data_IF_652221842127
#
_entry.id   IF_652221842127
#
_cell.length_a   1.000
_cell.length_b   1.000
_cell.length_c   1.000
_cell.angle_alpha   90.00
_cell.angle_beta   90.00
_cell.angle_gamma   90.00
#
_symmetry.space_group_name_H-M   'P 1'
#
loop_
_entity.id
_entity.type
_entity.pdbx_description
1 polymer ?
#
# COMPACT_ATOMS: atom_id res chain seq x y z
N UNK A 1 -1.26 38.84 -38.39
CA UNK A 1 -1.69 37.43 -38.23
C UNK A 1 -2.56 37.12 -36.47
N UNK A 2 -3.26 38.22 -36.53
CA UNK A 2 -3.59 37.84 -34.27
C UNK A 2 -3.27 36.56 -34.03
N UNK A 3 -2.58 36.49 -33.40
CA UNK A 3 -2.70 35.57 -32.39
C UNK A 3 -3.50 35.50 -31.80
N UNK A 4 -4.64 34.54 -31.45
CA UNK A 4 -5.62 34.52 -30.34
C UNK A 4 -6.00 33.71 -29.43
N UNK A 5 -4.91 32.76 -29.55
CA UNK A 5 -4.82 31.50 -28.52
C UNK A 5 -3.35 30.55 -28.54
N UNK A 6 -2.85 30.80 -27.85
CA UNK A 6 -1.73 29.78 -27.53
C UNK A 6 -1.85 28.36 -26.79
N UNK A 7 -2.24 27.17 -27.24
CA UNK A 7 -2.09 26.04 -26.21
C UNK A 7 -0.35 25.34 -26.55
N UNK A 8 0.10 24.78 -25.25
CA UNK A 8 1.25 23.43 -26.07
C UNK A 8 0.97 22.26 -25.09
N UNK A 9 0.99 21.51 -24.96
CA UNK A 9 1.06 20.51 -24.54
C UNK A 9 2.29 19.02 -24.70
N UNK A 10 2.94 18.59 -23.55
CA UNK A 10 4.01 17.95 -23.60
C UNK A 10 3.89 16.63 -23.84
N UNK A 11 3.70 15.52 -24.64
CA UNK A 11 3.70 14.00 -25.49
C UNK A 11 3.21 13.23 -24.88
N UNK A 12 3.82 13.35 -23.59
CA UNK A 12 3.56 12.45 -22.45
C UNK A 12 2.56 12.88 -21.35
N UNK A 13 1.83 14.02 -21.69
CA UNK A 13 0.46 14.14 -21.00
C UNK A 13 1.03 15.18 -19.52
N UNK A 14 1.81 15.11 -19.38
CA UNK A 14 2.58 15.54 -17.83
C UNK A 14 2.88 16.52 -17.75
N UNK A 15 2.02 17.78 -18.73
CA UNK A 15 2.37 19.20 -19.00
C UNK A 15 1.34 20.30 -19.88
N UNK A 16 0.57 21.52 -19.26
CA UNK A 16 -0.22 21.63 -20.61
C UNK A 16 0.20 23.44 -19.87
N UNK A 17 0.60 24.33 -20.83
CA UNK A 17 0.10 25.70 -20.79
C UNK A 17 -0.63 26.18 -21.92
N UNK A 18 -0.97 27.35 -21.41
CA UNK A 18 -1.73 28.04 -22.35
C UNK A 18 -2.15 29.84 -22.12
N UNK A 19 -2.20 30.54 -23.21
CA UNK A 19 -2.24 31.96 -23.07
C UNK A 19 -3.01 32.47 -24.18
N UNK A 20 -4.05 33.29 -23.69
CA UNK A 20 -5.19 34.20 -25.06
C UNK A 20 -4.44 35.76 -25.31
N UNK A 21 -4.12 36.37 -26.33
CA UNK A 21 -3.36 37.19 -26.69
C UNK A 21 -4.15 38.37 -26.74
N UNK A 22 -5.90 38.09 -26.21
CA UNK A 22 -6.38 39.27 -26.92
C UNK A 22 -6.37 40.14 -25.29
N UNK A 23 -6.27 41.23 -25.67
CA UNK A 23 -5.89 42.38 -24.55
C UNK A 23 -6.94 42.68 -23.38
N UNK A 24 -7.86 42.05 -23.37
CA UNK A 24 -8.94 42.20 -22.58
C UNK A 24 -9.43 40.78 -22.05
N UNK A 25 -8.94 40.04 -22.25
CA UNK A 25 -9.50 39.06 -21.89
C UNK A 25 -8.32 37.67 -20.72
N UNK A 26 -6.83 38.60 -20.96
CA UNK A 26 -5.99 38.15 -19.77
C UNK A 26 -6.29 36.92 -19.22
N UNK A 27 -6.67 35.71 -20.15
CA UNK A 27 -7.02 33.99 -19.82
C UNK A 27 -5.42 33.65 -20.26
N UNK A 28 -5.07 33.25 -19.26
CA UNK A 28 -3.46 32.34 -19.22
C UNK A 28 -3.20 31.80 -18.00
N UNK A 29 -2.64 30.16 -18.01
CA UNK A 29 -2.70 29.10 -17.30
C UNK A 29 -1.33 28.25 -17.70
N UNK A 30 -1.13 27.32 -16.69
CA UNK A 30 -0.44 26.04 -16.68
C UNK A 30 -1.13 25.24 -16.01
N UNK A 31 -0.83 23.80 -16.24
CA UNK A 31 -1.41 22.81 -15.57
C UNK A 31 -0.70 21.68 -15.99
N UNK A 32 0.16 20.94 -14.71
CA UNK A 32 0.53 20.02 -14.44
C UNK A 32 0.37 18.56 -14.41
N UNK A 33 0.41 17.41 -14.86
CA UNK A 33 -0.68 16.40 -14.29
C UNK A 33 -0.09 15.88 -13.18
N UNK A 34 -0.66 16.74 -12.16
CA UNK A 34 -0.17 15.68 -10.91
C UNK A 34 -0.92 14.53 -10.94
N UNK A 35 -0.13 13.54 -10.41
CA UNK A 35 -0.97 12.03 -10.56
C UNK A 35 -2.34 12.17 -9.51
N UNK A 36 -3.36 11.77 -10.43
CA UNK A 36 -4.79 11.63 -10.27
C UNK A 36 -5.24 12.08 -8.50
N UNK A 37 -4.82 12.99 -7.90
CA UNK A 37 -5.01 13.38 -6.97
C UNK A 37 -5.58 14.35 -6.77
N UNK A 38 -6.54 15.83 -7.72
CA UNK A 38 -6.42 17.05 -7.31
C UNK A 38 -8.06 16.77 -7.70
N UNK A 39 -8.95 15.87 -8.08
CA UNK A 39 -10.62 15.87 -8.18
C UNK A 39 -11.23 16.01 -6.99
N UNK A 40 -10.19 15.78 -5.94
CA UNK A 40 -11.18 15.84 -4.50
C UNK A 40 -10.94 16.99 -3.74
N UNK A 41 -11.45 17.91 -3.91
CA UNK A 41 -11.37 19.09 -2.97
C UNK A 41 -11.39 18.90 -1.46
N UNK A 42 -10.46 18.21 -0.72
CA UNK A 42 -9.92 18.30 0.79
C UNK A 42 -8.12 18.67 0.89
N UNK A 43 -7.56 19.99 1.23
CA UNK A 43 -6.18 20.15 1.34
C UNK A 43 -5.84 18.95 2.33
N UNK A 44 -5.81 17.78 2.28
CA UNK A 44 -5.20 16.73 2.87
C UNK A 44 -3.66 17.84 3.29
N UNK A 45 -3.44 18.21 4.41
CA UNK A 45 -2.03 17.86 5.05
C UNK A 45 -1.54 16.40 5.09
N UNK A 46 -0.51 16.25 3.73
CA UNK A 46 0.16 14.93 3.94
C UNK A 46 1.51 15.20 5.18
N UNK A 47 0.84 15.19 6.05
CA UNK A 47 1.97 14.82 7.32
C UNK A 47 3.23 14.23 6.18
N UNK A 48 4.07 14.84 6.19
CA UNK A 48 5.51 14.55 5.44
C UNK A 48 6.08 13.23 6.64
N UNK A 49 5.94 11.85 6.35
CA UNK A 49 6.63 10.97 7.16
C UNK A 49 7.78 10.76 6.64
N UNK A 50 8.76 10.88 7.34
CA UNK A 50 10.24 10.06 7.23
C UNK A 50 10.09 9.29 6.42
N UNK A 51 10.30 9.32 4.57
CA UNK A 51 10.36 8.24 4.03
C UNK A 51 11.32 6.81 4.11
N UNK A 52 10.72 5.93 4.76
CA UNK A 52 11.51 4.38 5.32
C UNK A 52 11.90 3.70 3.93
N UNK A 53 13.01 4.20 4.16
CA UNK A 53 13.68 3.37 2.60
C UNK A 53 14.26 1.94 2.91
N UNK A 54 14.44 1.24 2.27
CA UNK A 54 14.57 -0.54 1.55
C UNK A 54 16.06 -0.22 3.08
N UNK A 55 17.13 0.35 2.12
CA UNK A 55 18.36 0.52 2.78
C UNK A 55 18.63 0.61 4.18
N UNK A 56 17.67 1.91 4.72
CA UNK A 56 17.69 2.69 5.90
C UNK A 56 17.24 1.31 7.15
N UNK A 57 16.52 0.43 6.49
CA UNK A 57 16.15 -0.78 7.82
C UNK A 57 17.19 -1.97 7.25
N UNK A 58 17.74 -1.80 6.74
CA UNK A 58 18.66 -3.12 5.98
C UNK A 58 17.91 -4.05 5.03
N UNK A 59 17.11 -4.15 4.07
CA UNK A 59 16.76 -5.25 3.65
C UNK A 59 17.60 -5.11 2.22
N UNK A 60 17.55 -6.77 1.85
CA UNK A 60 17.47 -6.78 0.35
C UNK A 60 16.53 -7.88 -0.03
N UNK A 61 16.96 -8.40 -1.29
CA UNK A 61 16.68 -9.17 -2.19
C UNK A 61 16.85 -11.06 -1.53
N UNK A 62 15.19 -11.31 -1.67
CA UNK A 62 15.64 -12.99 -0.75
C UNK A 62 16.50 -13.95 -1.56
N UNK A 63 17.10 -14.49 -0.45
CA UNK A 63 18.50 -15.29 -0.88
C UNK A 63 17.94 -16.83 -1.36
N UNK A 64 18.16 -17.53 -1.81
CA UNK A 64 17.98 -19.14 -2.04
C UNK A 64 17.11 -20.11 -1.03
N UNK A 65 17.66 -19.96 0.50
CA UNK A 65 16.93 -20.18 1.46
C UNK A 65 15.63 -20.36 1.58
N UNK A 66 15.35 -18.76 1.54
CA UNK A 66 14.36 -18.37 1.72
C UNK A 66 13.14 -18.17 0.77
N UNK A 67 13.96 -18.48 -0.37
CA UNK A 67 13.30 -19.01 -1.68
C UNK A 67 13.02 -19.97 -2.23
N UNK A 68 13.46 -21.50 -1.41
CA UNK A 68 13.27 -22.74 -1.00
C UNK A 68 12.34 -22.52 -0.51
N UNK A 69 12.42 -22.09 1.11
CA UNK A 69 10.97 -21.78 2.11
C UNK A 69 10.07 -22.01 1.45
N UNK A 70 9.54 -20.93 0.67
CA UNK A 70 8.75 -20.33 0.20
C UNK A 70 8.00 -21.19 -0.91
N UNK A 71 8.56 -22.02 -1.83
CA UNK A 71 8.85 -23.12 -3.09
C UNK A 71 7.96 -23.97 -2.08
N UNK A 72 8.41 -24.60 -1.18
CA UNK A 72 7.74 -25.22 -0.32
C UNK A 72 6.22 -25.41 -0.02
N UNK A 73 6.04 -24.06 0.19
CA UNK A 73 4.89 -23.66 0.22
C UNK A 73 3.45 -23.34 -1.09
N UNK A 74 3.84 -23.56 -2.07
CA UNK A 74 3.99 -23.41 -3.31
C UNK A 74 3.53 -22.16 -3.66
N UNK A 75 4.56 -21.83 -3.24
CA UNK A 75 4.45 -19.86 -3.65
C UNK A 75 6.00 -19.73 -4.11
N UNK A 76 5.54 -18.64 -5.80
CA UNK A 76 6.60 -18.78 -6.64
C UNK A 76 6.97 -17.55 -6.42
N UNK A 77 8.78 -17.09 -6.57
CA UNK A 77 9.32 -16.09 -6.58
C UNK A 77 9.21 -14.95 -7.57
N UNK A 78 8.09 -15.48 -8.01
CA UNK A 78 7.14 -13.96 -9.11
C UNK A 78 6.54 -13.66 -8.44
N UNK A 79 5.51 -14.12 -7.24
CA UNK A 79 4.51 -14.02 -6.22
C UNK A 79 5.26 -13.06 -4.86
N UNK A 80 6.15 -13.49 -5.10
CA UNK A 80 7.63 -13.10 -3.69
C UNK A 80 7.60 -11.55 -3.99
N UNK A 81 8.24 -11.43 -5.22
CA UNK A 81 8.87 -9.92 -5.94
C UNK A 81 7.68 -9.11 -6.60
N UNK A 82 6.79 -9.61 -6.52
CA UNK A 82 5.55 -8.61 -6.63
C UNK A 82 5.23 -7.87 -5.76
N UNK A 83 4.76 -9.04 -4.39
CA UNK A 83 4.72 -8.41 -3.31
C UNK A 83 5.59 -7.91 -2.57
N UNK A 84 6.60 -7.58 -3.02
CA UNK A 84 8.31 -7.02 -2.85
C UNK A 84 8.50 -7.69 -0.82
N UNK A 85 8.26 -8.99 -0.96
CA UNK A 85 9.07 -9.61 0.16
C UNK A 85 10.40 -9.74 0.04
N UNK A 86 11.08 -9.19 1.03
CA UNK A 86 12.30 -9.16 1.27
C UNK A 86 13.28 -10.29 2.12
N UNK A 87 14.31 -9.80 2.75
CA UNK A 87 15.09 -10.57 3.67
C UNK A 87 15.97 -9.85 4.76
N UNK A 88 16.38 -9.47 5.72
CA UNK A 88 17.21 -8.66 6.46
C UNK A 88 18.32 -8.85 5.94
N UNK A 89 19.11 -7.81 5.49
CA UNK A 89 20.64 -7.60 5.40
C UNK A 89 21.30 -8.56 6.28
N UNK A 90 20.77 -8.26 7.77
CA UNK A 90 21.91 -8.60 8.73
C UNK A 90 21.58 -9.98 9.23
N UNK A 91 20.36 -10.54 9.12
CA UNK A 91 20.06 -12.30 9.05
C UNK A 91 19.34 -12.86 8.05
N UNK A 92 20.19 -13.29 7.63
CA UNK A 92 19.61 -13.93 5.93
C UNK A 92 17.93 -14.89 6.55
N UNK A 93 17.95 -15.48 7.32
CA UNK A 93 17.00 -16.21 8.04
C UNK A 93 15.96 -15.34 8.61
N UNK A 94 15.69 -14.06 8.63
CA UNK A 94 14.41 -13.38 8.58
C UNK A 94 13.50 -12.84 7.26
N UNK A 95 12.54 -13.28 7.19
CA UNK A 95 11.86 -12.78 6.32
C UNK A 95 11.41 -11.63 6.77
N UNK A 96 11.11 -10.43 5.70
CA UNK A 96 10.88 -9.06 5.49
C UNK A 96 9.53 -8.68 4.94
N UNK A 97 8.44 -8.73 5.01
CA UNK A 97 7.09 -8.40 4.65
C UNK A 97 7.16 -6.93 4.49
N UNK A 98 7.45 -6.07 3.55
CA UNK A 98 7.27 -4.64 3.11
C UNK A 98 5.80 -4.48 3.43
N UNK A 99 5.10 -3.17 3.98
CA UNK A 99 4.17 -2.85 3.79
C UNK A 99 4.44 -1.51 3.06
N UNK A 100 3.38 -1.34 1.94
CA UNK A 100 3.47 -0.30 0.74
C UNK A 100 2.16 0.65 0.60
N UNK A 101 2.17 1.93 0.19
CA UNK A 101 1.63 2.65 0.09
C UNK A 101 1.89 3.50 -0.99
N UNK A 102 1.13 3.40 -2.28
CA UNK A 102 1.74 3.90 -3.26
C UNK A 102 2.82 3.48 -4.33
N UNK A 103 3.33 1.90 -3.93
CA UNK A 103 4.71 1.71 -3.86
C UNK A 103 6.14 2.43 -3.10
N UNK A 104 5.03 2.79 -2.65
CA UNK A 104 6.47 3.88 -1.44
C UNK A 104 6.22 2.70 0.24
N UNK A 105 7.46 2.17 0.93
CA UNK A 105 7.59 2.08 1.86
C UNK A 105 7.28 2.01 3.33
N UNK A 106 6.20 2.19 3.97
CA UNK A 106 5.96 2.60 5.17
C UNK A 106 5.69 1.79 6.28
N UNK A 107 5.87 0.67 6.16
CA UNK A 107 6.20 -0.32 7.08
C UNK A 107 6.56 -1.56 6.96
N UNK A 108 7.54 -2.13 7.89
CA UNK A 108 8.29 -3.65 7.48
C UNK A 108 7.82 -4.78 8.74
N UNK A 109 7.26 -5.71 8.51
CA UNK A 109 7.34 -6.53 9.38
C UNK A 109 8.24 -7.90 8.83
N UNK A 110 8.65 -8.32 10.71
CA UNK A 110 9.68 -9.56 10.01
C UNK A 110 9.08 -10.89 10.75
N UNK A 111 9.40 -12.04 10.18
CA UNK A 111 9.48 -13.30 10.82
C UNK A 111 10.77 -13.83 10.40
N UNK A 112 10.57 -15.07 11.67
CA UNK A 112 12.14 -15.76 11.57
C UNK A 112 11.03 -17.24 11.03
N UNK A 113 11.67 -17.81 10.21
CA UNK A 113 11.40 -19.58 9.90
C UNK A 113 10.96 -20.19 11.11
N UNK A 114 11.21 -19.79 12.38
CA UNK A 114 10.93 -20.63 13.58
C UNK A 114 9.74 -19.78 14.15
N UNK A 115 8.86 -18.71 13.09
CA UNK A 115 7.10 -17.93 13.89
C UNK A 115 7.80 -17.22 14.73
N UNK A 116 8.87 -16.47 14.80
CA UNK A 116 8.70 -15.17 15.55
C UNK A 116 8.47 -13.76 14.96
N UNK A 117 8.03 -13.08 15.57
CA UNK A 117 7.47 -12.15 14.65
C UNK A 117 7.68 -10.49 15.37
N UNK A 118 8.08 -9.66 14.67
CA UNK A 118 8.21 -7.82 15.44
C UNK A 118 8.14 -7.29 14.18
N UNK A 119 8.20 -5.54 14.32
CA UNK A 119 7.38 -4.88 13.35
C UNK A 119 8.43 -3.42 13.35
N UNK A 120 8.29 -2.72 12.74
CA UNK A 120 9.33 -1.80 12.39
C UNK A 120 8.29 -0.92 13.46
N UNK A 121 8.87 0.26 14.23
CA UNK A 121 8.92 0.65 15.50
C UNK A 121 8.47 2.11 14.53
N UNK A 122 7.66 3.16 15.25
CA UNK A 122 7.10 4.30 15.14
C UNK A 122 6.62 4.42 13.12
N UNK A 123 5.89 3.20 13.06
CA UNK A 123 5.28 3.35 11.55
C UNK A 123 3.72 3.03 12.26
N UNK A 124 2.88 3.07 11.27
CA UNK A 124 2.05 3.50 10.68
C UNK A 124 1.25 2.24 10.61
N UNK A 125 0.48 1.74 11.40
CA UNK A 125 -0.44 0.04 11.21
C UNK A 125 -0.95 0.12 9.93
N UNK A 126 -0.84 -0.54 9.00
CA UNK A 126 -1.47 -0.82 7.42
C UNK A 126 -1.96 -1.93 7.47
N UNK A 127 -2.88 -2.24 6.23
CA UNK A 127 -3.08 -3.44 5.96
C UNK A 127 -1.82 -4.02 4.62
N UNK A 128 -1.53 -5.52 4.32
CA UNK A 128 -0.79 -6.13 3.66
C UNK A 128 -1.15 -6.12 2.26
N UNK A 129 -0.29 -5.41 0.98
CA UNK A 129 -0.72 -5.71 -0.28
C UNK A 129 -2.58 -4.20 -0.57
N UNK A 130 -1.94 -3.11 0.35
CA UNK A 130 -2.90 -2.22 -0.15
C UNK A 130 -3.05 -1.40 -0.91
N UNK A 131 -2.05 -1.48 -2.13
CA UNK A 131 -1.67 -1.08 -3.59
C UNK A 131 -2.21 -2.27 -4.21
N UNK A 132 -3.08 -2.78 -3.76
CA UNK A 132 -3.69 -4.00 -5.11
C UNK A 132 -5.26 -3.55 -4.89
N UNK A 133 -5.56 -3.45 -4.01
CA UNK A 133 -7.05 -2.78 -3.41
C UNK A 133 -7.54 -1.51 -4.10
N UNK A 134 -6.86 -0.97 -4.76
CA UNK A 134 -6.96 0.39 -5.25
C UNK A 134 -8.72 0.37 -6.29
N UNK A 135 -9.61 0.66 -5.98
CA UNK A 135 -10.51 1.24 -6.82
C UNK A 135 -11.11 -0.28 -7.31
N UNK A 136 -10.72 -1.15 -6.15
CA UNK A 136 -11.44 -2.39 -6.60
C UNK A 136 -13.18 -2.58 -6.10
N UNK A 137 -14.12 -3.25 -6.39
CA UNK A 137 -15.15 -3.42 -6.01
C UNK A 137 -15.37 -4.68 -4.58
N UNK A 138 -14.68 -5.27 -4.49
CA UNK A 138 -14.57 -6.63 -3.66
C UNK A 138 -13.41 -6.68 -3.09
N UNK A 139 -12.79 -7.10 -1.53
CA UNK A 139 -11.39 -7.36 -1.20
C UNK A 139 -11.84 -8.64 -0.29
N UNK A 140 -10.93 -9.72 -0.28
CA UNK A 140 -10.49 -10.25 0.50
C UNK A 140 -9.28 -10.45 1.52
N UNK A 141 -9.88 -10.39 2.66
CA UNK A 141 -9.60 -9.71 3.83
C UNK A 141 -8.88 -11.68 4.67
N UNK A 142 -7.58 -11.71 4.98
CA UNK A 142 -6.69 -12.73 5.42
C UNK A 142 -6.38 -12.37 6.39
N UNK A 143 -6.35 -13.58 7.72
CA UNK A 143 -5.09 -13.31 9.11
C UNK A 143 -3.80 -13.00 9.07
N UNK A 144 -3.07 -13.42 7.77
CA UNK A 144 -1.31 -13.27 7.92
C UNK A 144 -1.11 -13.22 6.28
N UNK A 145 0.12 -12.70 6.58
CA UNK A 145 1.39 -11.98 4.71
C UNK A 145 1.25 -12.84 3.77
N UNK A 146 1.59 -14.73 4.28
CA UNK A 146 1.79 -15.64 3.84
C UNK A 146 0.40 -15.70 2.88
N UNK A 147 -0.96 -15.72 4.18
CA UNK A 147 -2.45 -16.73 3.27
C UNK A 147 -2.47 -15.41 2.17
N UNK A 148 -2.04 -14.06 2.22
CA UNK A 148 -2.46 -13.31 1.20
C UNK A 148 -1.28 -13.90 0.15
N UNK A 149 -0.21 -14.36 -0.07
CA UNK A 149 0.52 -14.32 -1.13
C UNK A 149 0.14 -15.99 -1.66
N UNK A 150 -0.33 -16.77 -0.50
CA UNK A 150 -1.15 -18.04 -1.06
C UNK A 150 -2.46 -17.40 -2.28
N UNK A 151 -3.05 -17.00 -1.75
CA UNK A 151 -4.81 -16.07 -2.34
C UNK A 151 -3.74 -15.33 -3.65
N UNK A 152 -2.75 -14.92 -3.37
CA UNK A 152 -2.46 -14.80 -4.97
C UNK A 152 -2.09 -15.76 -6.15
N UNK A 153 -0.96 -16.79 -5.74
CA UNK A 153 -1.13 -18.12 -6.62
C UNK A 153 -2.40 -18.33 -7.18
N UNK A 154 -3.34 -18.64 -6.11
CA UNK A 154 -4.84 -18.57 -6.13
C UNK A 154 -5.13 -18.38 -7.61
N UNK A 155 -4.83 -16.98 -7.97
CA UNK A 155 -5.29 -15.87 -8.77
C UNK A 155 -5.76 -14.80 -8.00
N UNK A 156 -6.21 -14.33 -7.00
CA UNK A 156 -6.79 -13.36 -6.46
C UNK A 156 -5.84 -12.45 -5.71
N UNK A 157 -5.73 -11.81 -6.81
CA UNK A 157 -5.17 -10.39 -6.37
C UNK A 157 -5.88 -8.99 -5.49
N UNK A 158 -7.08 -9.04 -5.03
CA UNK A 158 -7.61 -8.46 -4.10
C UNK A 158 -8.07 -8.74 -3.30
N UNK A 159 -6.41 -9.19 -2.42
CA UNK A 159 -6.73 -9.75 -1.05
C UNK A 159 -5.58 -8.94 -0.33
N UNK A 160 -5.72 -9.10 1.06
CA UNK A 160 -5.00 -8.03 1.76
C UNK A 160 -4.65 -9.18 3.25
N UNK A 161 -3.52 -8.83 3.80
CA UNK A 161 -3.62 -9.08 5.52
C UNK A 161 -3.43 -8.08 6.55
N UNK A 162 -4.14 -8.60 7.27
CA UNK A 162 -4.27 -7.50 8.47
C UNK A 162 -2.60 -7.88 9.89
N UNK A 163 -2.49 -6.74 10.03
CA UNK A 163 -0.57 -6.62 10.46
C UNK A 163 -0.68 -7.18 11.64
N UNK A 164 -1.99 -7.35 12.68
CA UNK A 164 -1.82 -8.26 13.85
C UNK A 164 -2.57 -9.35 14.55
N UNK A 165 -2.71 -10.28 13.00
CA UNK A 165 -3.71 -11.17 13.11
C UNK A 165 -4.90 -10.89 13.64
N UNK A 166 -6.00 -12.00 14.02
CA UNK A 166 -6.87 -12.07 14.84
C UNK A 166 -7.86 -12.10 16.38
N UNK A 167 -7.76 -11.00 17.17
CA UNK A 167 -7.59 -11.48 18.59
C UNK A 167 -8.67 -12.37 19.07
N UNK A 168 -7.80 -13.32 19.76
CA UNK A 168 -8.36 -14.22 20.03
C UNK A 168 -9.78 -14.64 21.10
N UNK A 169 -10.08 -13.18 21.53
CA UNK A 169 -11.56 -13.32 21.99
C UNK A 169 -11.95 -12.11 21.31
N UNK A 170 -13.56 -12.20 20.75
CA UNK A 170 -14.69 -11.18 20.62
C UNK A 170 -15.02 -11.05 21.86
N UNK A 171 -14.58 -9.27 21.80
CA UNK A 171 -15.17 -8.21 22.74
C UNK A 171 -16.38 -7.63 22.56
N UNK A 172 -17.27 -8.14 23.74
CA UNK A 172 -18.82 -8.02 23.73
C UNK A 172 -18.80 -6.47 24.20
N UNK A 173 -17.80 -5.64 24.06
CA UNK A 173 -18.14 -4.30 24.68
C UNK A 173 -18.24 -3.35 23.31
N UNK A 174 -18.58 -2.01 23.80
CA UNK A 174 -19.22 -1.34 22.62
C UNK A 174 -17.75 -0.67 21.92
N UNK A 175 -17.86 -0.51 20.33
CA UNK A 175 -16.92 0.14 19.69
C UNK A 175 -16.10 1.29 19.99
N UNK A 176 -14.78 0.92 20.71
CA UNK A 176 -14.00 2.61 20.68
C UNK A 176 -14.12 3.46 19.71
N UNK A 177 -13.90 4.36 19.76
CA UNK A 177 -13.33 5.63 19.31
C UNK A 177 -12.40 5.28 18.19
N UNK A 178 -12.11 6.20 16.91
CA UNK A 178 -10.71 5.76 15.83
C UNK A 178 -10.06 5.97 16.88
N UNK A 179 -9.67 7.21 18.23
CA UNK A 179 -8.74 7.34 18.35
C UNK A 179 -8.05 6.20 19.80
N UNK A 180 -9.12 6.03 20.22
CA UNK A 180 -8.74 4.81 21.06
C UNK A 180 -8.72 3.03 20.70
N UNK A 181 -8.69 2.84 19.43
CA UNK A 181 -9.41 1.54 18.69
C UNK A 181 -7.33 1.52 18.52
N UNK A 182 -6.47 1.07 19.25
CA UNK A 182 -5.36 0.89 19.11
C UNK A 182 -4.98 -0.13 18.58
N UNK A 183 -5.70 -1.46 18.63
CA UNK A 183 -6.08 -2.63 17.73
C UNK A 183 -6.38 -2.87 16.61
N UNK A 184 -7.57 -1.69 16.05
CA UNK A 184 -7.80 -1.85 15.05
C UNK A 184 -7.54 -0.45 14.00
N UNK A 185 -6.50 0.37 14.35
CA UNK A 185 -6.27 1.65 13.60
C UNK A 185 -5.47 1.08 12.44
N UNK A 186 -5.20 -0.17 11.74
CA UNK A 186 -5.32 -0.32 10.68
C UNK A 186 -6.28 -0.09 9.48
N UNK A 187 -7.78 -0.47 10.44
CA UNK A 187 -8.96 -0.14 9.33
C UNK A 187 -9.22 1.42 9.31
N UNK A 188 -8.98 1.90 10.47
CA UNK A 188 -9.11 3.39 10.59
C UNK A 188 -8.13 4.11 9.38
N UNK A 189 -6.30 3.53 9.33
CA UNK A 189 -5.91 4.18 8.52
C UNK A 189 -5.93 4.00 7.39
N UNK A 190 -6.79 2.81 6.36
CA UNK A 190 -6.91 2.17 5.48
C UNK A 190 -8.33 2.93 4.85
N UNK A 191 -9.17 3.29 5.87
CA UNK A 191 -10.71 4.07 5.72
C UNK A 191 -11.04 4.34 4.25
N UNK A 192 -10.50 5.51 3.64
CA UNK A 192 -10.50 5.49 2.61
C UNK A 192 -10.33 4.78 1.17
N UNK A 193 -9.65 3.53 1.12
CA UNK A 193 -9.67 2.57 0.29
C UNK A 193 -11.08 1.55 0.54
N UNK A 194 -11.02 1.20 2.30
CA UNK A 194 -12.60 0.49 2.36
C UNK A 194 -13.45 1.30 2.11
N UNK A 195 -13.90 2.46 1.54
CA UNK A 195 -15.36 3.14 1.81
C UNK A 195 -15.49 3.43 0.97
N UNK A 196 -14.62 2.56 -0.33
CA UNK A 196 -14.89 2.45 -2.23
C UNK A 196 -15.39 1.16 -2.05
N UNK A 197 -15.43 0.23 -1.36
CA UNK A 197 -15.85 -0.79 -1.56
C UNK A 197 -17.29 -1.54 -1.56
N UNK A 198 -17.57 -2.29 -2.80
CA UNK A 198 -19.26 -3.07 -2.02
C UNK A 198 -19.08 -3.96 -0.91
N UNK A 199 -18.14 -5.24 -1.34
CA UNK A 199 -17.90 -6.34 -0.02
C UNK A 199 -17.03 -6.53 0.46
N UNK A 200 -16.64 -7.05 1.51
CA UNK A 200 -15.52 -7.82 2.24
C UNK A 200 -15.60 -9.25 2.92
N UNK A 201 -14.81 -9.81 2.55
CA UNK A 201 -15.13 -11.49 2.41
C UNK A 201 -13.65 -11.75 3.63
N UNK A 202 -14.03 -12.04 4.64
CA UNK A 202 -13.21 -12.65 5.92
C UNK A 202 -12.56 -14.16 5.98
N UNK A 203 -11.74 -14.09 5.02
CA UNK A 203 -11.00 -15.81 5.42
C UNK A 203 -10.45 -15.88 6.22
N UNK A 204 -10.38 -16.84 7.23
CA UNK A 204 -9.63 -17.75 8.32
C UNK A 204 -9.22 -19.37 7.77
N UNK A 205 -7.81 -19.60 7.88
CA UNK A 205 -7.32 -21.15 7.32
C UNK A 205 -7.49 -21.17 9.15
N UNK A 206 -8.25 -22.88 9.25
CA UNK A 206 -8.14 -23.62 10.80
C UNK A 206 -6.75 -24.52 10.91
#
# INVERSE_FOLDING_TARGET
MVRSLSLHIIQDGGFAMWRCFHTECGWAGQAFAESRASYYGVAKKVESFEQVSEESIGLEPLGAKLIAYFGERMISEKTLQRNAVMQMSSDKNVIAFTYRQNGLLVGCKYRTVGKRFWQEKDTEKRLYGLDDINDVPEIIIVEGEIDKLSLEEAGFRNCVSVPGGAPGKVSTKELPSSEKDTAYQYLWNCKEYLDKMLASTLAKER
#
